data_IF_790283878764
#
_entry.id   IF_790283878764
#
_cell.length_a   1.000
_cell.length_b   1.000
_cell.length_c   1.000
_cell.angle_alpha   90.00
_cell.angle_beta   90.00
_cell.angle_gamma   90.00
#
_symmetry.space_group_name_H-M   'P 1'
#
loop_
_entity.id
_entity.type
_entity.pdbx_description
1 polymer ?
#
# COMPACT_ATOMS: atom_id res chain seq x y z
N UNK A 1 -4.41 -12.48 -6.06
CA UNK A 1 -4.46 -13.62 -5.80
C UNK A 1 -2.97 -14.30 -6.28
N UNK A 2 -2.35 -15.49 -5.88
CA UNK A 2 -1.13 -15.75 -5.61
C UNK A 2 -0.88 -16.41 -6.80
N UNK A 3 0.03 -16.01 -8.07
CA UNK A 3 0.48 -16.55 -9.29
C UNK A 3 0.81 -17.84 -9.36
N UNK A 4 1.72 -18.02 -7.73
CA UNK A 4 2.38 -19.43 -7.97
C UNK A 4 1.30 -20.37 -7.13
N UNK A 5 0.02 -20.18 -6.66
CA UNK A 5 -0.97 -21.14 -6.50
C UNK A 5 -1.95 -21.53 -7.49
N UNK A 6 -1.83 -20.13 -8.56
CA UNK A 6 -2.66 -21.03 -9.72
C UNK A 6 -2.05 -21.41 -10.91
N UNK A 7 -0.59 -21.45 -10.80
CA UNK A 7 0.54 -22.22 -11.91
C UNK A 7 2.06 -22.08 -10.81
N UNK A 8 1.66 -23.29 -10.69
CA UNK A 8 3.04 -24.08 -10.12
C UNK A 8 5.01 -23.37 -10.35
N UNK A 9 4.70 -22.87 -11.59
CA UNK A 9 5.72 -22.17 -12.53
C UNK A 9 6.12 -20.64 -12.85
N UNK A 10 4.67 -19.86 -12.90
CA UNK A 10 4.26 -19.19 -13.27
C UNK A 10 3.73 -18.89 -14.21
N UNK A 11 4.73 -19.34 -15.68
CA UNK A 11 4.08 -19.58 -16.68
C UNK A 11 2.96 -20.12 -17.68
N UNK A 12 2.71 -19.63 -18.51
CA UNK A 12 1.35 -20.01 -19.88
C UNK A 12 1.65 -21.47 -19.71
N UNK A 13 2.72 -22.10 -20.19
CA UNK A 13 3.44 -23.46 -20.02
C UNK A 13 3.41 -24.39 -19.14
N UNK A 14 3.37 -24.00 -17.71
CA UNK A 14 3.17 -24.20 -16.22
C UNK A 14 2.15 -25.30 -15.94
N UNK A 15 1.25 -25.51 -16.75
CA UNK A 15 -0.16 -26.01 -16.04
C UNK A 15 -0.76 -25.14 -15.29
N UNK A 16 -1.96 -25.95 -15.17
CA UNK A 16 -3.01 -24.88 -14.03
C UNK A 16 -2.99 -26.07 -13.05
N UNK A 17 -3.06 -25.21 -11.90
CA UNK A 17 -3.61 -25.98 -10.40
C UNK A 17 -4.74 -25.88 -10.83
N UNK A 18 -5.68 -26.51 -10.55
CA UNK A 18 -7.23 -26.89 -10.65
C UNK A 18 -7.57 -26.48 -9.08
N UNK A 19 -6.88 -27.26 -7.99
CA UNK A 19 -7.53 -27.05 -6.80
C UNK A 19 -6.79 -25.50 -6.08
N UNK A 20 -5.65 -24.82 -7.00
CA UNK A 20 -5.61 -22.99 -6.90
C UNK A 20 -7.03 -22.28 -7.10
N UNK A 21 -7.49 -22.80 -8.51
CA UNK A 21 -9.04 -22.14 -8.93
C UNK A 21 -9.70 -22.04 -8.01
N UNK A 22 -9.99 -23.83 -7.72
CA UNK A 22 -10.99 -23.70 -7.15
C UNK A 22 -10.98 -23.52 -5.77
N UNK A 23 -9.82 -22.70 -4.65
CA UNK A 23 -10.16 -22.28 -3.94
C UNK A 23 -10.52 -20.98 -3.87
N UNK A 24 -10.32 -20.19 -5.14
CA UNK A 24 -10.30 -18.34 -5.35
C UNK A 24 -11.63 -18.57 -5.71
N UNK A 25 -12.37 -19.60 -6.26
CA UNK A 25 -13.93 -19.57 -6.78
C UNK A 25 -14.51 -19.18 -5.77
N UNK A 26 -14.21 -20.50 -4.54
CA UNK A 26 -14.87 -20.41 -3.51
C UNK A 26 -14.80 -19.46 -2.48
N UNK A 27 -13.68 -18.94 -2.68
CA UNK A 27 -13.59 -17.86 -1.60
C UNK A 27 -14.62 -16.29 -2.24
N UNK A 28 -14.51 -16.41 -3.65
CA UNK A 28 -15.40 -15.28 -4.50
C UNK A 28 -16.58 -15.69 -3.98
N UNK A 29 -17.14 -16.99 -4.40
CA UNK A 29 -18.61 -17.47 -4.01
C UNK A 29 -19.21 -16.88 -2.69
N UNK A 30 -18.08 -17.16 -1.83
CA UNK A 30 -18.48 -17.22 -0.38
C UNK A 30 -18.58 -15.42 -0.08
N UNK A 31 -17.49 -14.49 -0.28
CA UNK A 31 -17.81 -13.11 -0.16
C UNK A 31 -19.08 -12.61 -1.05
N UNK A 32 -19.34 -13.22 -2.01
CA UNK A 32 -20.83 -13.09 -2.51
C UNK A 32 -21.96 -13.30 -2.03
N UNK A 33 -22.12 -14.57 -1.74
CA UNK A 33 -22.85 -15.18 -0.70
C UNK A 33 -22.89 -14.18 0.58
N UNK A 34 -22.39 -13.29 0.79
CA UNK A 34 -22.41 -12.42 2.48
C UNK A 34 -22.38 -11.04 1.74
N UNK A 35 -22.92 -10.19 0.59
CA UNK A 35 -22.68 -9.70 -0.03
C UNK A 35 -21.46 -8.53 -0.19
N UNK A 36 -20.11 -9.35 0.35
CA UNK A 36 -18.94 -8.38 -0.10
C UNK A 36 -18.33 -8.26 -1.31
N UNK A 37 -18.27 -7.07 -2.14
CA UNK A 37 -17.81 -7.39 -3.58
C UNK A 37 -15.94 -7.40 -3.27
N UNK A 38 -15.70 -8.71 -4.08
CA UNK A 38 -14.76 -8.91 -3.88
C UNK A 38 -13.05 -7.48 -4.73
N UNK A 39 -12.61 -7.10 -4.42
CA UNK A 39 -11.65 -5.98 -5.28
C UNK A 39 -10.36 -7.07 -4.95
N UNK A 40 -10.18 -7.10 -6.59
CA UNK A 40 -9.06 -8.31 -6.54
C UNK A 40 -7.30 -7.92 -7.64
N UNK A 41 -6.48 -8.13 -5.95
CA UNK A 41 -5.25 -7.54 -6.58
C UNK A 41 -4.75 -8.64 -7.41
N UNK A 42 -3.72 -8.65 -8.81
CA UNK A 42 -3.30 -9.88 -9.39
C UNK A 42 -2.02 -9.84 -8.93
N UNK A 43 -1.47 -9.05 -8.51
CA UNK A 43 0.07 -9.46 -8.37
C UNK A 43 0.31 -8.47 -6.59
N UNK A 44 0.83 -9.24 -5.41
CA UNK A 44 0.95 -8.66 -4.46
C UNK A 44 2.68 -8.72 -3.71
N UNK A 45 3.55 -8.62 -4.44
CA UNK A 45 4.98 -8.86 -4.36
C UNK A 45 5.25 -10.38 -3.72
N UNK A 46 4.54 -11.36 -4.32
CA UNK A 46 4.49 -12.81 -4.00
C UNK A 46 4.97 -13.34 -5.67
N UNK A 47 6.12 -12.57 -6.33
CA UNK A 47 6.81 -13.22 -7.56
C UNK A 47 7.12 -14.80 -7.72
N UNK A 48 6.53 -15.42 -8.59
CA UNK A 48 6.99 -16.70 -8.81
C UNK A 48 8.51 -16.73 -8.61
N UNK A 49 9.10 -17.58 -7.43
CA UNK A 49 10.43 -18.00 -7.14
C UNK A 49 10.92 -18.52 -8.83
N UNK A 50 10.61 -19.30 -9.37
CA UNK A 50 10.96 -19.77 -10.68
C UNK A 50 11.27 -18.64 -11.83
N UNK A 51 10.50 -17.27 -11.84
CA UNK A 51 10.44 -16.12 -12.74
C UNK A 51 11.63 -15.19 -12.03
N UNK A 52 11.79 -15.19 -10.84
CA UNK A 52 12.84 -14.55 -10.20
C UNK A 52 14.35 -15.16 -10.59
N UNK A 53 14.53 -16.75 -10.45
CA UNK A 53 15.50 -17.30 -10.94
C UNK A 53 15.73 -17.01 -12.43
N UNK A 54 14.80 -16.67 -13.45
CA UNK A 54 14.91 -17.34 -14.53
C UNK A 54 15.11 -15.92 -15.04
N UNK A 55 14.39 -14.80 -14.86
CA UNK A 55 14.22 -13.22 -15.40
C UNK A 55 14.54 -12.07 -14.38
N UNK A 56 14.79 -11.74 -13.25
CA UNK A 56 15.06 -11.27 -12.42
C UNK A 56 14.33 -10.16 -11.73
N UNK A 57 12.66 -10.09 -11.98
CA UNK A 57 11.86 -9.95 -10.68
C UNK A 57 11.86 -8.30 -11.57
N UNK A 58 10.80 -7.86 -10.32
CA UNK A 58 10.44 -6.27 -11.01
C UNK A 58 11.03 -5.18 -9.55
N UNK A 59 11.62 -3.80 -10.59
CA UNK A 59 12.14 -2.81 -9.39
C UNK A 59 11.37 -1.83 -9.83
N UNK A 60 10.86 -1.06 -8.28
CA UNK A 60 10.81 0.71 -8.58
C UNK A 60 9.56 1.08 -7.62
N UNK A 61 9.23 2.31 -7.47
CA UNK A 61 8.13 2.75 -6.36
C UNK A 61 7.52 3.67 -7.69
N UNK A 62 6.02 4.02 -6.55
CA UNK A 62 4.50 4.52 -6.64
C UNK A 62 4.81 6.03 -7.87
N UNK A 63 5.43 6.97 -7.64
CA UNK A 63 5.78 8.08 -8.39
C UNK A 63 6.20 7.98 -10.16
N UNK A 64 6.77 6.99 -10.54
CA UNK A 64 7.06 7.01 -11.49
C UNK A 64 6.51 6.19 -12.62
N UNK A 65 5.16 5.51 -11.91
CA UNK A 65 4.37 5.05 -12.87
C UNK A 65 3.20 5.72 -13.00
N UNK A 66 2.88 6.94 -12.46
CA UNK A 66 1.43 8.07 -12.49
C UNK A 66 2.19 8.64 -13.85
N UNK A 67 2.87 9.57 -14.16
CA UNK A 67 3.09 10.27 -16.06
C UNK A 67 3.05 9.22 -16.84
N UNK A 68 3.23 7.67 -16.50
CA UNK A 68 3.73 6.83 -17.46
C UNK A 68 2.15 6.40 -17.88
N UNK A 69 1.54 6.47 -17.20
CA UNK A 69 0.30 5.60 -17.34
C UNK A 69 -0.96 7.22 -17.66
N UNK A 70 -0.27 8.62 -17.28
CA UNK A 70 -1.42 9.49 -17.79
C UNK A 70 -0.77 9.95 -18.93
N UNK A 71 0.56 10.24 -19.22
CA UNK A 71 0.84 10.95 -20.55
C UNK A 71 1.81 9.82 -20.92
N UNK A 72 1.98 8.59 -20.86
CA UNK A 72 2.93 7.56 -21.89
C UNK A 72 4.21 7.91 -21.42
N UNK A 73 4.83 8.87 -20.78
CA UNK A 73 6.29 8.91 -20.82
C UNK A 73 6.62 9.50 -19.21
N UNK A 74 7.77 8.76 -18.61
CA UNK A 74 8.27 8.96 -17.15
C UNK A 74 8.45 10.76 -17.10
N UNK A 75 8.99 10.74 -15.75
CA UNK A 75 9.11 12.02 -15.92
C UNK A 75 10.20 13.11 -16.18
N UNK A 76 10.18 14.09 -16.84
CA UNK A 76 11.55 14.99 -17.03
C UNK A 76 12.46 14.87 -16.49
N UNK A 77 12.52 15.20 -15.28
CA UNK A 77 13.38 15.23 -13.90
C UNK A 77 13.93 13.52 -13.63
N UNK A 78 13.08 12.62 -13.80
CA UNK A 78 13.53 11.15 -13.69
C UNK A 78 14.51 10.88 -15.20
N UNK A 79 14.47 11.07 -16.23
CA UNK A 79 15.04 11.60 -17.43
C UNK A 79 16.40 11.71 -17.32
N UNK A 80 16.00 13.00 -16.72
CA UNK A 80 17.86 13.92 -16.72
C UNK A 80 17.75 13.16 -15.38
N UNK A 81 18.34 12.88 -14.38
CA UNK A 81 18.89 12.12 -13.94
C UNK A 81 19.51 11.09 -13.68
N UNK A 82 18.54 10.14 -13.89
CA UNK A 82 18.41 8.46 -14.11
C UNK A 82 19.54 8.35 -15.80
N UNK A 83 19.09 9.23 -16.82
CA UNK A 83 20.06 9.05 -18.12
C UNK A 83 19.20 7.28 -18.14
N UNK A 84 20.92 6.77 -18.93
CA UNK A 84 20.85 5.61 -19.61
C UNK A 84 20.50 4.44 -19.10
N UNK A 85 20.70 4.66 -18.01
CA UNK A 85 20.16 3.67 -17.03
C UNK A 85 18.50 3.34 -16.99
N UNK A 86 17.87 4.45 -17.13
CA UNK A 86 16.17 4.74 -17.29
C UNK A 86 15.58 4.11 -18.66
N UNK A 87 15.12 3.00 -18.56
CA UNK A 87 14.65 2.30 -20.27
C UNK A 87 13.83 3.51 -20.71
N UNK A 88 13.42 3.33 -22.44
CA UNK A 88 13.06 4.33 -22.87
C UNK A 88 11.64 3.44 -23.40
N UNK A 89 10.50 3.96 -23.18
CA UNK A 89 9.48 3.17 -24.19
C UNK A 89 9.27 3.43 -25.77
N UNK A 90 9.29 2.19 -26.47
CA UNK A 90 8.88 2.56 -27.98
C UNK A 90 7.39 2.82 -28.05
N UNK A 91 7.30 3.47 -29.30
CA UNK A 91 6.18 4.27 -29.42
C UNK A 91 4.85 3.58 -29.14
N UNK A 92 5.02 1.66 -29.33
CA UNK A 92 3.74 1.29 -29.21
C UNK A 92 3.62 0.80 -27.81
N UNK A 93 5.21 0.92 -26.79
CA UNK A 93 4.71 0.55 -25.39
C UNK A 93 4.19 2.07 -24.88
N UNK A 94 4.58 2.91 -25.15
CA UNK A 94 3.98 4.38 -24.73
C UNK A 94 2.44 4.48 -24.90
N UNK A 95 1.69 3.95 -26.01
CA UNK A 95 0.41 3.86 -26.54
C UNK A 95 -0.10 2.79 -25.65
N UNK A 96 0.35 1.86 -25.31
CA UNK A 96 -0.06 0.87 -24.44
C UNK A 96 -0.34 1.49 -23.24
N UNK A 97 0.66 1.91 -22.51
CA UNK A 97 0.55 1.99 -21.03
C UNK A 97 -0.23 3.42 -20.98
N UNK A 98 -0.40 4.59 -21.68
CA UNK A 98 -1.34 5.75 -21.69
C UNK A 98 -2.61 4.94 -21.50
N UNK A 99 -3.40 6.01 -20.42
CA UNK A 99 -4.68 5.39 -20.08
C UNK A 99 -4.57 4.14 -19.43
N UNK A 100 -4.28 3.26 -19.50
CA UNK A 100 -4.39 1.89 -18.91
C UNK A 100 -4.48 1.50 -17.79
N UNK A 101 -5.58 2.87 -17.31
CA UNK A 101 -5.88 2.36 -15.96
C UNK A 101 -7.49 2.65 -16.02
N UNK A 102 -8.53 2.23 -15.32
CA UNK A 102 -10.23 3.08 -15.15
C UNK A 102 -10.01 3.92 -13.62
N UNK A 103 -9.15 3.53 -12.80
CA UNK A 103 -9.26 3.77 -11.47
C UNK A 103 -7.51 4.00 -10.86
N UNK A 104 -7.04 4.66 -9.71
CA UNK A 104 -5.93 4.39 -8.90
C UNK A 104 -6.32 3.77 -7.43
N UNK A 105 -5.12 2.53 -7.39
CA UNK A 105 -5.80 2.40 -5.90
C UNK A 105 -4.30 3.03 -5.19
N UNK A 106 -4.73 4.08 -4.25
CA UNK A 106 -3.50 4.73 -3.02
C UNK A 106 -3.60 3.96 -2.16
N UNK A 107 -2.58 3.55 -1.68
CA UNK A 107 -1.90 3.38 -0.39
C UNK A 107 -0.94 4.31 0.64
N UNK A 108 -1.38 4.25 1.21
CA UNK A 108 -1.22 5.43 1.95
C UNK A 108 -0.99 5.50 3.37
N UNK A 109 0.26 5.85 4.23
CA UNK A 109 0.25 5.31 6.17
C UNK A 109 1.48 6.47 6.39
N UNK A 110 1.82 7.20 5.41
CA UNK A 110 2.90 8.11 6.13
C UNK A 110 3.18 9.27 5.14
N UNK A 111 3.88 9.83 5.77
CA UNK A 111 4.61 11.29 5.02
C UNK A 111 5.64 11.54 5.43
N UNK A 112 7.04 12.36 4.56
CA UNK A 112 7.96 12.52 5.18
C UNK A 112 8.30 14.25 4.57
N UNK A 113 9.42 14.81 5.76
CA UNK A 113 9.82 15.90 5.09
C UNK A 113 10.99 15.54 3.86
N UNK A 114 11.11 16.30 2.96
CA UNK A 114 11.97 16.41 1.69
C UNK A 114 13.26 17.74 1.99
N UNK A 115 14.44 17.37 1.88
CA UNK A 115 15.40 18.69 1.32
C UNK A 115 16.38 18.13 0.63
N UNK A 116 16.19 19.21 -0.45
CA UNK A 116 17.23 19.32 -1.74
C UNK A 116 18.89 18.65 -1.01
N UNK A 117 19.44 17.92 -1.71
CA UNK A 117 20.92 17.32 -1.53
C UNK A 117 21.73 17.84 -2.77
N UNK A 118 22.66 18.02 -2.91
CA UNK A 118 23.52 18.90 -3.59
C UNK A 118 23.89 17.76 -4.41
N UNK A 119 24.24 17.72 -5.71
CA UNK A 119 24.88 16.32 -6.46
C UNK A 119 26.06 16.67 -6.40
N UNK A 120 26.89 15.15 -5.63
CA UNK A 120 28.17 14.90 -6.07
C UNK A 120 28.62 14.52 -7.25
N UNK A 121 29.51 14.94 -7.96
CA UNK A 121 30.11 14.42 -9.09
C UNK A 121 31.22 13.19 -8.96
N UNK A 122 31.46 12.57 -7.80
CA UNK A 122 31.76 11.63 -7.80
C UNK A 122 31.38 10.18 -7.05
N UNK A 123 29.69 10.70 -6.79
CA UNK A 123 29.22 9.35 -6.28
C UNK A 123 29.04 8.86 -7.42
N UNK A 124 29.13 7.49 -6.88
CA UNK A 124 28.42 5.95 -8.03
C UNK A 124 27.28 6.09 -7.78
N UNK A 125 26.07 6.12 -9.19
CA UNK A 125 24.97 6.13 -9.27
C UNK A 125 24.38 4.96 -8.46
N UNK A 126 23.13 5.54 -7.89
CA UNK A 126 22.53 4.57 -6.73
C UNK A 126 20.84 4.69 -7.28
N UNK A 127 19.77 4.40 -6.89
CA UNK A 127 18.60 4.45 -7.16
C UNK A 127 18.21 4.96 -5.94
N UNK A 128 18.90 5.15 -4.86
CA UNK A 128 18.44 5.57 -3.18
C UNK A 128 19.25 6.83 -3.49
N UNK A 129 19.72 7.74 -4.62
CA UNK A 129 20.39 8.88 -4.45
C UNK A 129 20.51 9.82 -5.34
N UNK A 130 19.73 8.71 -6.17
CA UNK A 130 19.34 9.41 -8.30
C UNK A 130 18.00 10.41 -7.95
N UNK A 131 17.19 10.64 -6.76
CA UNK A 131 16.48 11.58 -6.53
C UNK A 131 16.94 12.67 -5.90
N UNK A 132 18.44 12.75 -5.45
CA UNK A 132 19.04 14.34 -4.87
C UNK A 132 18.20 14.85 -3.94
N UNK A 133 17.39 13.67 -2.87
CA UNK A 133 16.96 14.49 -2.35
C UNK A 133 17.32 13.85 -0.61
N UNK A 134 17.43 14.39 0.90
CA UNK A 134 17.04 13.47 1.57
C UNK A 134 15.88 13.38 2.45
N UNK A 135 15.43 12.72 2.70
CA UNK A 135 14.34 12.50 3.11
C UNK A 135 14.16 11.86 4.85
N UNK A 136 13.17 12.76 5.62
CA UNK A 136 13.30 12.70 7.34
C UNK A 136 11.76 12.87 7.72
N UNK A 137 11.63 11.94 8.70
CA UNK A 137 10.61 12.43 9.47
C UNK A 137 10.06 13.47 10.08
N UNK A 138 12.13 14.50 10.81
CA UNK A 138 11.96 15.40 11.49
C UNK A 138 12.60 16.49 10.83
N UNK A 139 11.62 17.61 11.80
CA UNK A 139 12.55 19.03 10.80
C UNK A 139 12.69 20.06 12.41
N UNK A 140 14.08 20.25 12.26
CA UNK A 140 14.90 20.87 13.56
C UNK A 140 14.29 19.96 14.51
N UNK A 141 14.78 18.81 14.82
CA UNK A 141 14.42 17.89 16.10
C UNK A 141 12.77 18.08 15.94
N UNK A 142 12.10 18.21 15.50
CA UNK A 142 10.36 17.93 15.75
C UNK A 142 9.60 16.88 14.25
N UNK A 143 9.39 16.06 15.05
CA UNK A 143 8.71 14.90 13.87
C UNK A 143 7.29 15.03 13.51
N UNK A 144 7.02 15.20 12.15
CA UNK A 144 6.47 15.17 11.41
C UNK A 144 4.93 14.78 11.75
N UNK A 145 4.67 13.56 12.76
CA UNK A 145 3.42 13.55 13.27
C UNK A 145 4.44 12.31 14.78
N UNK A 146 2.97 11.85 15.20
CA UNK A 146 3.51 10.63 16.37
C UNK A 146 4.01 9.39 15.20
N UNK A 147 4.90 8.61 15.85
CA UNK A 147 5.25 7.00 15.59
C UNK A 147 4.56 6.29 16.16
N UNK A 148 3.95 5.69 15.08
CA UNK A 148 2.86 4.16 15.10
C UNK A 148 3.81 3.40 16.34
N UNK A 149 2.88 2.67 17.05
CA UNK A 149 3.35 2.00 18.11
C UNK A 149 4.02 0.59 17.43
N UNK A 150 4.98 0.62 18.15
CA UNK A 150 5.71 -0.77 17.27
C UNK A 150 6.41 -0.82 16.33
N UNK A 151 6.26 1.00 15.40
CA UNK A 151 7.03 0.66 14.18
C UNK A 151 8.51 1.50 14.46
N UNK A 152 9.51 1.63 13.66
CA UNK A 152 10.06 2.54 13.18
C UNK A 152 9.93 3.42 11.92
N UNK A 153 9.19 3.25 10.98
CA UNK A 153 8.56 3.85 9.60
C UNK A 153 7.79 4.59 9.44
N UNK A 154 6.36 3.91 10.33
CA UNK A 154 5.03 4.54 10.63
C UNK A 154 4.66 6.02 10.96
N UNK A 155 5.31 7.35 10.56
CA UNK A 155 4.68 8.53 11.46
C UNK A 155 2.78 8.76 10.83
N UNK A 156 2.32 9.21 11.97
CA UNK A 156 1.10 9.39 11.81
C UNK A 156 0.75 10.59 11.51
N UNK A 157 0.49 10.98 10.05
CA UNK A 157 0.40 12.20 9.44
C UNK A 157 -1.21 12.70 8.28
N UNK A 158 -1.85 12.66 9.09
CA UNK A 158 -3.59 12.50 8.17
C UNK A 158 -3.62 13.93 7.14
N UNK A 159 -2.99 14.73 7.64
CA UNK A 159 -3.21 15.83 5.97
C UNK A 159 -2.34 15.33 5.39
N UNK A 160 -1.23 14.49 5.56
CA UNK A 160 -0.69 13.96 3.94
C UNK A 160 -1.52 13.16 3.39
N UNK A 161 -2.36 13.06 3.22
CA UNK A 161 -3.40 12.12 2.57
C UNK A 161 -4.14 12.91 1.76
N UNK A 162 -4.70 13.76 2.62
CA UNK A 162 -5.83 15.19 1.95
C UNK A 162 -4.76 15.71 0.51
N UNK A 163 -3.27 16.16 1.28
CA UNK A 163 -2.58 16.71 0.13
C UNK A 163 -2.22 16.11 -1.13
N UNK A 164 -1.83 14.75 -0.56
CA UNK A 164 -1.51 13.93 -1.76
C UNK A 164 -3.09 13.78 -2.71
N UNK A 165 -4.00 13.59 -2.19
CA UNK A 165 -5.29 13.48 -2.82
C UNK A 165 -5.45 14.51 -4.01
N UNK A 166 -5.53 15.51 -3.80
CA UNK A 166 -5.60 17.23 -3.88
C UNK A 166 -4.51 17.45 -5.25
N UNK A 167 -3.64 16.93 -5.09
CA UNK A 167 -2.09 16.46 -5.91
C UNK A 167 -2.27 15.83 -6.94
N UNK A 168 -2.86 14.55 -6.49
CA UNK A 168 -3.37 13.78 -7.75
C UNK A 168 -4.19 14.20 -8.76
N UNK A 169 -5.37 15.02 -7.96
CA UNK A 169 -6.52 14.80 -8.54
C UNK A 169 -6.33 16.54 -9.90
N UNK A 170 -4.89 17.24 -9.24
CA UNK A 170 -4.77 18.25 -9.81
C UNK A 170 -3.96 18.05 -11.03
N UNK A 171 -2.84 17.09 -10.84
CA UNK A 171 -1.68 16.78 -11.71
C UNK A 171 -2.00 15.64 -12.74
N UNK A 172 -2.85 14.70 -12.40
CA UNK A 172 -3.09 13.28 -13.34
C UNK A 172 -3.93 13.42 -13.82
N UNK A 173 -5.26 14.94 -14.13
CA UNK A 173 -6.52 14.64 -14.51
C UNK A 173 -7.45 14.07 -14.22
N UNK A 174 -7.81 14.29 -12.71
CA UNK A 174 -8.18 14.12 -11.86
C UNK A 174 -8.98 12.79 -11.78
N UNK A 175 -8.04 11.72 -11.56
CA UNK A 175 -8.65 10.03 -11.94
C UNK A 175 -9.22 9.78 -11.18
N UNK A 176 -10.12 8.92 -11.21
CA UNK A 176 -10.79 8.02 -9.60
C UNK A 176 -9.87 7.29 -9.12
N UNK A 177 -10.33 7.43 -7.64
CA UNK A 177 -9.47 6.94 -6.74
C UNK A 177 -9.98 5.79 -5.92
N UNK A 178 -9.09 4.94 -5.25
CA UNK A 178 -9.93 3.76 -4.24
C UNK A 178 -8.53 4.33 -3.27
N UNK A 179 -8.73 4.25 -1.79
CA UNK A 179 -7.90 3.99 -0.84
C UNK A 179 -7.91 2.77 -0.88
N UNK A 180 -7.13 1.66 -1.13
CA UNK A 180 -6.59 0.33 -1.34
C UNK A 180 -5.94 0.05 0.19
N UNK A 181 -5.69 0.75 0.91
CA UNK A 181 -5.09 0.47 2.25
C UNK A 181 -4.37 2.06 2.94
N UNK A 182 -5.13 1.86 4.10
CA UNK A 182 -5.15 2.85 4.98
C UNK A 182 -4.94 2.44 6.92
N UNK A 183 -4.04 2.55 7.46
CA UNK A 183 -3.84 1.57 9.01
C UNK A 183 -2.89 2.07 10.14
N UNK A 184 -2.68 1.48 11.42
CA UNK A 184 -1.66 1.59 11.93
C UNK A 184 -1.31 0.39 12.50
N UNK A 185 -0.19 0.39 13.19
CA UNK A 185 0.68 -0.71 14.22
C UNK A 185 0.23 -0.45 15.43
N UNK A 186 0.42 -1.74 16.00
CA UNK A 186 0.83 -1.97 17.23
C UNK A 186 1.81 -2.84 17.93
N UNK A 187 2.64 -2.44 18.65
CA UNK A 187 3.52 -3.94 19.02
C UNK A 187 2.88 -4.45 19.76
N UNK A 188 3.08 -5.99 19.01
CA UNK A 188 2.73 -7.07 19.20
C UNK A 188 3.70 -7.35 21.22
N UNK A 189 2.80 -7.53 21.98
CA UNK A 189 3.05 -7.90 23.63
C UNK A 189 2.53 -9.46 24.07
N UNK A 190 2.95 -10.06 24.20
CA UNK A 190 2.48 -11.17 24.79
C UNK A 190 2.45 -11.91 25.92
N UNK A 191 2.81 -10.67 27.08
CA UNK A 191 2.53 -10.56 27.72
C UNK A 191 1.45 -9.98 28.44
N UNK A 192 1.05 -9.23 27.73
CA UNK A 192 -0.58 -8.84 28.36
C UNK A 192 -2.04 -9.35 28.10
N UNK A 193 -2.88 -9.17 28.98
CA UNK A 193 -3.64 -10.68 29.19
C UNK A 193 -4.52 -9.77 28.00
N UNK A 194 -5.38 -10.80 27.17
CA UNK A 194 -5.77 -10.76 25.60
C UNK A 194 -6.76 -9.70 26.19
N UNK A 195 -7.73 -9.01 27.41
CA UNK A 195 -8.74 -8.21 27.49
C UNK A 195 -8.34 -6.91 27.71
N UNK A 196 -6.76 -6.74 27.86
CA UNK A 196 -6.30 -5.32 27.86
C UNK A 196 -5.58 -5.47 26.25
N UNK A 197 -5.15 -6.10 25.81
CA UNK A 197 -4.85 -6.19 24.16
C UNK A 197 -5.87 -5.95 23.31
N UNK A 198 -7.20 -6.14 23.59
CA UNK A 198 -8.02 -6.04 22.79
C UNK A 198 -8.68 -4.29 22.71
N UNK A 199 -8.36 -3.24 23.31
CA UNK A 199 -7.81 -1.73 23.96
C UNK A 199 -7.68 -1.23 23.08
N UNK A 200 -7.57 -1.01 21.26
CA UNK A 200 -7.02 0.08 20.81
C UNK A 200 -7.34 1.31 20.49
N UNK A 201 -8.05 2.52 21.26
CA UNK A 201 -8.68 3.48 20.77
C UNK A 201 -7.82 4.46 19.88
N UNK A 202 -6.71 3.70 19.86
CA UNK A 202 -5.88 4.75 18.68
C UNK A 202 -5.60 4.61 17.65
N UNK A 203 -6.49 3.31 17.22
CA UNK A 203 -6.61 2.58 15.83
C UNK A 203 -8.03 3.13 15.28
N UNK A 204 -8.73 3.26 15.98
CA UNK A 204 -9.92 4.09 16.20
C UNK A 204 -9.66 5.32 15.83
N UNK A 205 -8.56 6.17 16.40
CA UNK A 205 -9.03 7.65 16.63
C UNK A 205 -7.76 7.84 14.86
N UNK A 206 -6.73 6.70 14.75
CA UNK A 206 -6.18 7.07 13.29
C UNK A 206 -6.85 6.88 11.86
N UNK A 207 -8.20 6.07 11.95
CA UNK A 207 -9.05 5.69 10.77
C UNK A 207 -9.94 7.24 10.98
N UNK A 208 -10.73 7.92 11.82
CA UNK A 208 -11.09 8.78 11.93
C UNK A 208 -10.65 10.40 11.52
N UNK A 209 -9.29 10.01 11.57
CA UNK A 209 -8.79 11.27 11.16
C UNK A 209 -8.10 11.47 9.87
N UNK A 210 -8.01 10.03 9.38
CA UNK A 210 -7.61 10.10 7.89
C UNK A 210 -9.23 10.07 7.21
N UNK A 211 -9.88 9.56 7.55
CA UNK A 211 -11.65 9.74 6.94
C UNK A 211 -12.11 10.89 6.82
N UNK A 212 -11.82 11.56 7.66
CA UNK A 212 -11.94 13.47 7.97
C UNK A 212 -11.35 13.67 6.62
N UNK A 213 -9.75 13.89 6.32
CA UNK A 213 -9.17 14.40 5.02
C UNK A 213 -9.40 13.49 4.15
N UNK A 214 -9.72 12.54 4.05
CA UNK A 214 -10.47 11.72 2.48
C UNK A 214 -11.45 12.97 2.60
N UNK A 215 -12.63 12.72 3.50
CA UNK A 215 -13.66 13.66 3.21
C UNK A 215 -13.56 14.93 2.88
N UNK A 216 -12.44 15.99 3.62
CA UNK A 216 -11.69 17.16 2.74
C UNK A 216 -11.36 16.88 1.57
N UNK A 217 -11.12 16.36 1.06
CA UNK A 217 -9.95 16.11 -0.23
C UNK A 217 -11.75 15.82 -1.14
N UNK A 218 -12.75 15.10 -0.61
CA UNK A 218 -13.59 14.80 -1.55
C UNK A 218 -14.21 15.79 -1.96
N UNK A 219 -14.68 17.79 -0.81
CA UNK A 219 -15.14 18.89 -0.55
C UNK A 219 -14.45 19.32 -1.54
N UNK A 220 -13.26 19.63 -1.85
CA UNK A 220 -12.46 19.91 -3.33
C UNK A 220 -12.28 19.40 -4.32
N UNK A 221 -13.34 18.76 -4.68
CA UNK A 221 -13.60 17.73 -5.72
C UNK A 221 -12.55 16.94 -5.86
N UNK A 222 -11.58 16.17 -5.25
CA UNK A 222 -11.18 14.73 -5.54
C UNK A 222 -12.18 13.49 -5.40
N UNK A 223 -12.30 12.82 -6.63
CA UNK A 223 -13.36 11.86 -6.86
C UNK A 223 -13.01 10.37 -6.51
N UNK A 224 -13.13 10.28 -5.01
CA UNK A 224 -12.76 9.08 -4.01
C UNK A 224 -13.73 8.43 -3.67
N UNK A 225 -13.69 7.17 -4.16
CA UNK A 225 -14.93 6.06 -4.18
C UNK A 225 -14.75 5.06 -3.27
N UNK A 226 -14.03 4.88 -2.69
CA UNK A 226 -13.96 3.65 -1.48
C UNK A 226 -12.64 3.99 -0.62
N UNK A 227 -12.81 3.33 0.42
CA UNK A 227 -11.78 3.20 1.35
C UNK A 227 -11.65 2.09 2.11
N UNK A 228 -10.21 1.14 2.05
CA UNK A 228 -9.77 -0.36 2.37
C UNK A 228 -8.93 -0.32 3.72
N UNK A 229 -9.32 -0.91 4.77
CA UNK A 229 -8.49 -0.59 5.98
C UNK A 229 -7.71 -1.83 5.81
N UNK A 230 -6.44 -1.60 6.15
CA UNK A 230 -5.38 -2.57 6.17
C UNK A 230 -5.00 -2.88 7.83
N UNK A 231 -5.63 -4.04 8.44
CA UNK A 231 -5.78 -4.64 7.96
C UNK A 231 -7.08 -5.36 8.75
N UNK A 232 -7.78 -6.65 8.22
CA UNK A 232 -9.19 -7.42 9.01
C UNK A 232 -8.89 -8.17 10.17
N UNK A 233 -7.19 -8.99 10.07
CA UNK A 233 -7.12 -9.78 11.18
C UNK A 233 -5.40 -9.37 11.12
N UNK A 234 -4.71 -9.66 12.31
CA UNK A 234 -3.39 -9.35 12.59
C UNK A 234 -2.76 -10.83 11.66
N UNK A 235 -2.03 -10.67 10.90
CA UNK A 235 -1.35 -10.99 10.05
C UNK A 235 0.44 -10.81 10.05
N UNK A 236 1.23 -12.06 8.85
CA UNK A 236 2.71 -11.10 8.85
C UNK A 236 3.04 -10.09 7.97
N UNK A 237 3.73 -9.35 9.36
CA UNK A 237 5.01 -7.97 8.24
C UNK A 237 5.88 -8.18 7.75
N UNK A 238 5.84 -8.96 6.72
CA UNK A 238 7.28 -9.08 6.23
C UNK A 238 8.43 -9.07 7.04
N UNK A 239 9.06 -8.14 6.83
CA UNK A 239 10.46 -8.33 7.88
C UNK A 239 10.41 -8.04 9.19
N UNK A 240 8.86 -7.51 9.45
CA UNK A 240 8.99 -7.50 10.98
C UNK A 240 8.24 -8.78 11.40
N UNK A 241 7.97 -10.06 10.59
CA UNK A 241 7.11 -11.10 10.88
C UNK A 241 6.05 -10.60 11.74
N UNK A 242 5.47 -11.94 13.31
CA UNK A 242 4.29 -11.37 13.70
C UNK A 242 4.73 -10.11 15.04
N UNK A 243 5.39 -9.29 14.55
CA UNK A 243 5.46 -7.90 15.76
C UNK A 243 5.28 -7.03 16.21
N UNK A 244 4.29 -6.88 14.84
CA UNK A 244 3.16 -6.23 14.72
C UNK A 244 2.10 -6.99 14.16
N UNK A 245 0.99 -5.48 14.59
CA UNK A 245 -0.63 -6.18 14.90
C UNK A 245 -0.81 -5.04 14.02
N UNK A 246 -1.75 -5.55 13.06
CA UNK A 246 -2.25 -3.91 12.22
C UNK A 246 -3.76 -4.33 12.12
N UNK A 247 -4.37 -5.83 12.50
CA UNK A 247 -5.94 -6.22 12.26
C UNK A 247 -6.98 -5.52 13.40
N UNK A 248 -7.98 -5.27 12.63
CA UNK A 248 -9.46 -4.99 13.31
C UNK A 248 -9.38 -6.22 14.50
N UNK A 249 -9.31 -7.26 14.17
CA UNK A 249 -9.24 -8.48 14.95
C UNK A 249 -8.13 -9.25 15.38
N UNK A 250 -7.46 -9.06 16.49
CA UNK A 250 -6.45 -9.89 17.63
C UNK A 250 -6.60 -11.49 16.93
N UNK A 251 -5.64 -12.04 16.61
CA UNK A 251 -5.28 -13.03 16.55
C UNK A 251 -4.01 -13.74 17.69
N UNK A 252 -5.00 -14.70 18.41
CA UNK A 252 -4.57 -15.70 19.60
C UNK A 252 -3.39 -16.91 18.98
N UNK A 253 -2.12 -16.44 18.63
CA UNK A 253 -1.00 -17.61 17.96
C UNK A 253 -1.14 -19.40 19.03
N UNK A 254 -1.71 -18.81 20.58
CA UNK A 254 -1.68 -19.92 21.35
C UNK A 254 -2.78 -20.92 21.25
N UNK A 255 -4.15 -20.09 21.26
CA UNK A 255 -5.35 -20.79 20.97
C UNK A 255 -5.63 -20.71 19.60
N UNK A 256 -5.07 -21.61 18.66
CA UNK A 256 -5.40 -22.05 17.61
C UNK A 256 -5.93 -20.95 16.63
N UNK A 257 -4.94 -19.91 16.69
CA UNK A 257 -5.38 -18.86 15.64
C UNK A 257 -6.83 -18.34 16.05
N UNK A 258 -7.26 -18.14 17.27
CA UNK A 258 -8.55 -17.83 17.62
C UNK A 258 -8.67 -16.14 17.09
N UNK A 259 -10.08 -15.77 16.40
CA UNK A 259 -10.29 -14.32 16.19
C UNK A 259 -10.74 -13.75 16.98
N UNK A 260 -10.20 -12.62 17.61
CA UNK A 260 -11.30 -12.13 19.04
C UNK A 260 -11.44 -10.52 18.26
N UNK A 261 -12.30 -9.67 18.66
CA UNK A 261 -12.61 -8.33 17.65
C UNK A 261 -12.10 -7.24 18.87
N UNK A 262 -10.86 -6.62 18.43
CA UNK A 262 -10.68 -5.51 19.15
C UNK A 262 -11.59 -4.21 19.24
N UNK A 263 -11.86 -3.38 20.33
CA UNK A 263 -12.26 -1.89 20.45
C UNK A 263 -12.53 -1.56 18.94
N UNK A 264 -11.45 -1.28 18.26
CA UNK A 264 -11.88 -0.59 17.03
C UNK A 264 -12.52 -1.66 15.70
N UNK A 265 -12.06 -3.33 15.82
CA UNK A 265 -13.10 -3.91 14.98
C UNK A 265 -14.86 -3.75 15.12
N UNK A 266 -15.30 -3.67 16.82
CA UNK A 266 -17.07 -3.29 17.16
C UNK A 266 -17.01 -1.88 16.29
N UNK A 267 -15.96 -0.81 17.24
CA UNK A 267 -16.60 0.83 16.11
C UNK A 267 -16.69 0.87 15.03
N UNK A 268 -15.72 -0.19 13.93
CA UNK A 268 -15.80 -0.11 12.80
C UNK A 268 -16.77 -0.60 12.59
N UNK A 269 -17.40 -1.53 12.84
CA UNK A 269 -19.02 -2.27 12.63
C UNK A 269 -19.77 -1.49 12.70
N UNK A 270 -20.28 -0.33 13.55
CA UNK A 270 -21.02 0.37 13.94
C UNK A 270 -20.90 1.94 13.21
N UNK A 271 -19.65 2.15 12.82
CA UNK A 271 -19.42 2.88 11.86
C UNK A 271 -19.97 2.61 9.98
N UNK A 272 -20.32 1.83 10.48
CA UNK A 272 -20.37 1.26 8.52
C UNK A 272 -21.74 0.31 8.60
N UNK A 273 -22.67 0.69 9.61
CA UNK A 273 -23.79 -0.28 9.70
C UNK A 273 -24.93 0.87 10.46
#
# INVERSE_FOLDING_TARGET
MNTARLRCNGSLSGGINQEGIDHYNNLINELLLNGITPFVTIFHFDSPQALQEKYGGFLSRSIMFMEPLVFGHYPSIMRSLVKDRLPTFTKEEEIMVKGSFDFIGINYYTSRYAKNLQPDPHATPEYSTDYLTNTTAYKDGIPIGPLAPGNSFIYIYPIGLQKLLEFMNLEYQSPTIYITENGITEKRDDSLEVTEALKDPYRINNILQHLLKIHAAMQNGVNVKGYFYWSLFDDFEWGDGYRLRFGLYYIDFKDNLKRIPKQSALWYKDFIL
#
